data_IF_415028962577
#
_entry.id   IF_415028962577
#
_cell.length_a   1.000
_cell.length_b   1.000
_cell.length_c   1.000
_cell.angle_alpha   90.00
_cell.angle_beta   90.00
_cell.angle_gamma   90.00
#
_symmetry.space_group_name_H-M   'P 1'
#
loop_
_entity.id
_entity.type
_entity.pdbx_description
1 polymer ?
#
# COMPACT_ATOMS: atom_id res chain seq x y z
N UNK A 1 46.90 17.27 4.50
CA UNK A 1 46.59 16.64 5.40
C UNK A 1 45.39 15.47 4.49
N UNK A 2 46.36 14.38 4.55
CA UNK A 2 45.63 13.31 3.89
C UNK A 2 44.54 12.53 4.45
N UNK A 3 43.62 12.46 3.67
CA UNK A 3 42.36 11.34 3.73
C UNK A 3 42.67 10.31 2.99
N UNK A 4 43.12 8.70 3.74
CA UNK A 4 42.69 8.07 3.51
C UNK A 4 41.72 7.15 3.83
N UNK A 5 41.26 6.12 2.44
CA UNK A 5 40.05 5.01 2.46
C UNK A 5 39.91 4.75 3.78
N UNK A 6 38.60 4.61 4.21
CA UNK A 6 38.21 3.23 4.77
C UNK A 6 37.00 2.82 4.70
N UNK A 7 36.93 1.78 3.22
CA UNK A 7 35.87 1.13 2.54
C UNK A 7 35.47 0.15 3.34
N UNK A 8 34.54 0.66 4.21
CA UNK A 8 33.60 -0.51 5.14
C UNK A 8 32.26 -0.67 4.18
N UNK A 9 31.98 -1.37 3.40
CA UNK A 9 30.52 -1.97 2.81
C UNK A 9 29.92 -2.20 4.29
N UNK A 10 29.55 -2.01 4.82
CA UNK A 10 28.08 -2.40 6.01
C UNK A 10 27.32 -3.92 5.43
N UNK A 11 27.90 -4.87 6.36
CA UNK A 11 27.44 -5.74 6.09
C UNK A 11 26.11 -6.13 5.35
N UNK A 12 25.43 -7.18 3.80
CA UNK A 12 24.36 -7.04 3.51
C UNK A 12 23.58 -7.73 5.24
N UNK A 13 22.64 -7.29 5.40
CA UNK A 13 21.20 -6.99 6.03
C UNK A 13 20.75 -8.61 5.43
N UNK A 14 20.14 -9.77 5.86
CA UNK A 14 19.70 -10.57 5.77
C UNK A 14 18.27 -10.38 4.57
N UNK A 15 18.32 -10.52 3.49
CA UNK A 15 17.11 -10.25 2.69
C UNK A 15 16.12 -11.00 2.88
N UNK A 16 15.08 -10.11 3.61
CA UNK A 16 13.28 -10.80 3.94
C UNK A 16 12.69 -11.10 2.29
N UNK A 17 12.27 -12.44 2.37
CA UNK A 17 11.41 -12.99 1.39
C UNK A 17 9.94 -13.76 2.13
N UNK A 18 9.75 -13.29 3.44
CA UNK A 18 8.79 -14.24 4.56
C UNK A 18 7.29 -14.14 4.24
N UNK A 19 6.98 -13.05 3.41
CA UNK A 19 5.75 -12.78 3.36
C UNK A 19 5.11 -12.76 2.10
N UNK A 20 5.99 -12.41 0.91
CA UNK A 20 5.69 -12.85 -0.70
C UNK A 20 5.38 -14.43 -0.70
N UNK A 21 6.27 -15.46 -0.58
CA UNK A 21 6.02 -16.62 -0.66
C UNK A 21 4.05 -16.85 -0.48
N UNK A 22 3.87 -16.14 0.68
CA UNK A 22 2.16 -16.58 1.13
C UNK A 22 1.66 -15.57 0.63
N UNK A 23 1.36 -14.77 -0.15
CA UNK A 23 0.94 -13.82 -1.60
C UNK A 23 0.96 -14.15 -2.66
N UNK A 24 1.69 -15.32 -2.79
CA UNK A 24 2.10 -16.01 -4.26
C UNK A 24 1.51 -17.05 -4.16
N UNK A 25 1.34 -17.55 -2.99
CA UNK A 25 0.34 -18.64 -2.69
C UNK A 25 -1.24 -18.81 -2.88
N UNK A 26 -1.63 -17.88 -2.85
CA UNK A 26 -2.97 -16.81 -2.89
C UNK A 26 -2.80 -16.29 -4.22
N UNK A 27 -1.81 -15.76 -4.76
CA UNK A 27 -1.63 -15.39 -6.06
C UNK A 27 -1.18 -16.39 -6.88
N UNK A 28 -1.63 -17.28 -7.25
CA UNK A 28 -1.31 -18.17 -8.52
C UNK A 28 -2.19 -17.88 -9.61
N UNK A 29 -1.86 -17.14 -10.59
CA UNK A 29 -2.52 -16.92 -11.93
C UNK A 29 -3.38 -18.11 -12.44
N UNK A 30 -4.42 -18.05 -12.38
CA UNK A 30 -6.05 -19.25 -12.69
C UNK A 30 -5.41 -19.47 -13.89
N UNK A 31 -4.24 -20.54 -14.51
CA UNK A 31 -3.98 -20.71 -16.26
C UNK A 31 -5.00 -22.09 -16.07
N UNK A 32 -5.83 -21.81 -17.27
CA UNK A 32 -6.88 -23.31 -17.61
C UNK A 32 -8.22 -23.33 -16.50
N UNK A 33 -9.39 -23.24 -17.32
CA UNK A 33 -10.20 -23.75 -16.61
C UNK A 33 -11.57 -22.74 -16.56
N UNK A 34 -12.79 -22.56 -18.14
CA UNK A 34 -13.73 -21.88 -18.11
C UNK A 34 -14.68 -22.21 -16.94
N UNK A 35 -14.45 -21.04 -16.13
CA UNK A 35 -15.37 -21.31 -14.96
C UNK A 35 -15.57 -19.63 -14.48
N UNK A 36 -16.86 -19.04 -14.86
CA UNK A 36 -16.96 -17.52 -14.87
C UNK A 36 -17.39 -17.30 -13.98
N UNK A 37 -16.28 -16.51 -12.89
CA UNK A 37 -16.13 -16.23 -11.75
C UNK A 37 -16.53 -14.48 -12.32
N UNK A 38 -18.17 -14.13 -12.09
CA UNK A 38 -18.19 -13.09 -12.25
C UNK A 38 -17.21 -11.76 -12.22
N UNK A 39 -16.59 -11.25 -13.15
CA UNK A 39 -15.73 -10.13 -12.62
C UNK A 39 -17.05 -9.21 -12.46
N UNK A 40 -17.21 -8.53 -11.99
CA UNK A 40 -19.01 -7.78 -12.79
C UNK A 40 -18.97 -7.21 -10.86
N UNK A 41 -18.92 -7.59 -10.28
CA UNK A 41 -19.48 -7.22 -8.91
C UNK A 41 -18.91 -7.54 -7.48
N UNK A 42 -17.46 -7.39 -7.32
CA UNK A 42 -16.71 -7.65 -6.48
C UNK A 42 -16.13 -5.69 -6.02
N UNK A 43 -16.88 -5.55 -4.91
CA UNK A 43 -17.54 -4.32 -4.32
C UNK A 43 -15.85 -4.39 -3.86
N UNK A 44 -15.24 -3.25 -3.91
CA UNK A 44 -14.28 -2.77 -3.15
C UNK A 44 -14.33 -2.63 -1.49
N UNK A 45 -14.16 -3.30 -0.88
CA UNK A 45 -13.90 -3.25 0.71
C UNK A 45 -13.32 -2.45 1.57
N UNK A 46 -11.77 -1.81 0.61
CA UNK A 46 -11.43 -0.59 1.52
C UNK A 46 -10.36 -0.18 0.29
N UNK A 47 -9.28 0.69 0.28
CA UNK A 47 -8.39 1.75 0.13
C UNK A 47 -7.26 1.20 1.23
N UNK A 48 -6.01 0.82 0.86
CA UNK A 48 -4.95 0.69 1.77
C UNK A 48 -3.92 1.97 1.43
N UNK A 49 -3.55 2.30 2.67
CA UNK A 49 -2.02 3.66 2.31
C UNK A 49 -1.03 3.06 2.37
N UNK A 50 0.10 3.45 1.57
CA UNK A 50 1.59 2.79 1.75
C UNK A 50 1.90 2.61 3.24
N UNK A 51 1.78 3.12 3.88
CA UNK A 51 2.40 2.76 5.16
C UNK A 51 1.89 1.75 5.59
N UNK A 52 0.43 1.15 5.14
CA UNK A 52 -0.17 -0.12 5.84
C UNK A 52 0.51 -1.32 4.99
N UNK A 53 0.42 -1.42 3.91
CA UNK A 53 1.55 -1.44 2.63
C UNK A 53 3.02 -2.20 3.02
N UNK A 54 3.75 -1.41 3.24
CA UNK A 54 4.98 -1.52 4.17
C UNK A 54 4.71 -2.05 5.17
N UNK A 55 4.35 -2.04 6.36
CA UNK A 55 4.36 -3.15 7.22
C UNK A 55 3.79 -4.29 7.14
N UNK A 56 3.16 -4.76 6.06
CA UNK A 56 3.23 -5.86 5.16
C UNK A 56 4.45 -6.58 4.10
N UNK A 57 4.87 -5.52 3.71
CA UNK A 57 6.15 -5.99 2.86
C UNK A 57 7.18 -6.00 3.89
N UNK A 58 7.16 -5.35 5.60
CA UNK A 58 8.16 -5.43 6.13
C UNK A 58 8.77 -6.96 7.33
N UNK A 59 10.03 -7.24 7.34
CA UNK A 59 10.11 -7.85 8.53
C UNK A 59 9.21 -8.06 9.45
N UNK A 60 8.50 -9.79 9.91
CA UNK A 60 7.67 -9.47 10.69
C UNK A 60 8.36 -9.03 11.88
N UNK A 61 9.61 -9.53 12.53
CA UNK A 61 10.34 -9.03 13.59
C UNK A 61 10.95 -7.71 14.03
N UNK A 62 10.47 -6.71 12.86
CA UNK A 62 10.24 -5.47 13.08
C UNK A 62 9.75 -4.79 14.04
N UNK A 63 7.98 -5.11 13.63
CA UNK A 63 7.15 -4.83 14.26
C UNK A 63 5.86 -6.25 13.99
N UNK A 64 5.47 -6.77 15.06
CA UNK A 64 5.37 -8.00 15.16
C UNK A 64 3.54 -7.97 14.69
N UNK A 65 3.25 -7.34 15.66
CA UNK A 65 1.80 -6.64 15.46
C UNK A 65 1.07 -6.20 14.33
N UNK A 66 2.47 -4.91 13.98
CA UNK A 66 1.30 -3.93 12.87
C UNK A 66 1.76 -5.09 11.54
N UNK A 67 3.01 -5.87 11.10
CA UNK A 67 2.78 -6.92 10.37
C UNK A 67 1.86 -7.82 10.16
N UNK A 68 1.00 -8.34 11.31
CA UNK A 68 0.04 -9.26 11.44
C UNK A 68 -1.31 -8.93 10.85
N UNK A 69 -1.18 -7.76 11.73
CA UNK A 69 -2.32 -6.73 10.95
C UNK A 69 -2.78 -6.68 9.56
N UNK A 70 -1.54 -5.97 9.31
CA UNK A 70 -1.23 -5.50 7.81
C UNK A 70 -1.39 -6.69 6.51
N UNK A 71 -0.63 -7.77 7.02
CA UNK A 71 -0.54 -9.09 6.12
C UNK A 71 -1.85 -9.70 6.13
N UNK A 72 -2.56 -9.19 7.50
CA UNK A 72 -4.50 -9.92 7.40
C UNK A 72 -4.98 -9.05 6.46
N UNK A 73 -4.74 -7.69 6.84
CA UNK A 73 -5.58 -6.72 5.51
C UNK A 73 -5.30 -6.83 4.22
N UNK A 74 -4.10 -7.24 3.96
CA UNK A 74 -4.00 -7.61 2.29
C UNK A 74 -4.07 -9.21 1.71
N UNK A 75 -4.57 -10.28 2.71
CA UNK A 75 -4.95 -11.31 2.03
C UNK A 75 -5.90 -11.50 2.31
N UNK A 76 -6.87 -10.74 3.43
CA UNK A 76 -8.79 -11.13 3.40
C UNK A 76 -9.32 -9.68 2.72
N UNK A 77 -8.95 -9.04 2.42
CA UNK A 77 -10.10 -8.02 2.06
C UNK A 77 -9.66 -7.58 0.53
N UNK A 78 -10.89 -6.86 -0.20
CA UNK A 78 -11.19 -6.65 -1.36
C UNK A 78 -10.80 -5.34 -1.57
N UNK A 79 -9.17 -5.13 -1.54
CA UNK A 79 -8.74 -3.62 -1.37
C UNK A 79 -8.35 -3.00 -3.05
N UNK A 80 -8.47 -1.41 -2.73
CA UNK A 80 -7.76 -0.94 -3.86
C UNK A 80 -6.68 0.20 -3.59
N UNK A 81 -5.44 0.16 -4.79
CA UNK A 81 -5.10 1.28 -4.22
C UNK A 81 -4.66 3.07 -5.75
N UNK A 82 -3.69 3.69 -5.03
CA UNK A 82 -3.48 4.04 -6.41
C UNK A 82 -1.99 4.06 -6.84
N UNK A 83 -1.62 4.66 -7.81
CA UNK A 83 0.20 5.24 -8.54
C UNK A 83 0.44 5.87 -7.51
N UNK A 84 -0.43 6.99 -6.45
CA UNK A 84 0.27 7.62 -5.80
C UNK A 84 0.95 6.40 -4.45
N UNK A 85 0.14 5.81 -4.36
CA UNK A 85 0.44 4.80 -3.28
C UNK A 85 1.58 3.56 -3.64
N UNK A 86 1.90 3.52 -4.59
CA UNK A 86 2.62 2.92 -5.18
C UNK A 86 4.15 3.33 -5.46
N UNK A 87 4.00 4.61 -5.76
CA UNK A 87 5.09 5.60 -5.41
C UNK A 87 5.73 5.64 -3.98
N UNK A 88 4.33 5.91 -3.16
CA UNK A 88 5.39 6.28 -1.61
C UNK A 88 5.50 5.04 -1.28
N UNK A 89 4.87 3.72 -1.33
CA UNK A 89 5.94 2.45 -1.24
C UNK A 89 7.33 2.07 -1.59
N UNK A 90 6.97 2.44 -2.98
CA UNK A 90 8.65 1.90 -3.86
C UNK A 90 9.69 3.12 -3.09
N UNK A 91 9.31 4.41 -3.03
CA UNK A 91 10.31 4.81 -2.64
C UNK A 91 10.65 4.76 -1.15
N UNK A 92 10.03 4.37 -0.28
CA UNK A 92 10.08 3.86 1.32
C UNK A 92 10.92 2.78 1.11
N UNK A 93 9.78 2.16 0.96
CA UNK A 93 10.53 0.36 0.86
C UNK A 93 12.22 0.44 0.18
N UNK A 94 12.45 1.29 -0.73
CA UNK A 94 13.98 1.14 -0.67
C UNK A 94 15.17 2.42 -0.08
N UNK A 95 14.66 3.90 0.05
CA UNK A 95 14.81 4.70 1.41
C UNK A 95 15.42 3.44 2.58
N UNK A 96 14.14 3.40 3.24
CA UNK A 96 14.62 2.54 4.74
C UNK A 96 15.00 1.16 4.58
N UNK A 97 15.40 0.69 3.18
CA UNK A 97 15.89 -1.20 3.19
C UNK A 97 15.12 -1.84 3.78
N UNK A 98 13.46 -1.70 3.44
CA UNK A 98 12.32 -2.45 4.02
C UNK A 98 12.51 -4.26 3.90
N UNK A 99 13.08 -3.74 2.05
CA UNK A 99 12.75 -5.60 1.49
C UNK A 99 14.10 -5.23 0.30
N UNK A 100 14.54 -6.72 0.00
CA UNK A 100 15.08 -6.38 -1.49
C UNK A 100 14.90 -5.71 -2.73
N UNK A 101 15.52 -4.90 -3.37
CA UNK A 101 14.65 -4.54 -4.76
C UNK A 101 14.05 -5.36 -5.55
N UNK A 102 14.27 -6.88 -5.88
CA UNK A 102 13.64 -8.05 -6.67
C UNK A 102 12.69 -7.90 -5.63
N UNK A 103 12.51 -7.72 -4.47
CA UNK A 103 10.75 -7.86 -3.32
C UNK A 103 10.05 -6.88 -3.71
N UNK A 104 10.85 -5.49 -4.16
CA UNK A 104 9.33 -4.53 -4.02
C UNK A 104 8.80 -4.08 -5.59
N UNK A 105 9.86 -4.72 -6.46
CA UNK A 105 9.69 -5.23 -8.43
C UNK A 105 7.94 -5.99 -7.67
N UNK A 106 8.21 -7.01 -7.28
CA UNK A 106 7.27 -8.19 -7.04
C UNK A 106 5.85 -7.51 -6.16
N UNK A 107 6.23 -6.84 -5.23
CA UNK A 107 4.79 -6.09 -4.56
C UNK A 107 4.37 -4.94 -6.02
N UNK A 108 5.22 -4.35 -6.74
CA UNK A 108 4.49 -3.61 -7.65
C UNK A 108 3.86 -4.12 -8.82
N UNK A 109 4.13 -4.90 -9.07
CA UNK A 109 3.42 -6.34 -10.15
C UNK A 109 2.00 -6.54 -8.93
N UNK A 110 1.91 -7.00 -8.49
CA UNK A 110 1.60 -7.66 -7.17
C UNK A 110 -0.10 -6.78 -6.89
N UNK A 111 0.57 -5.45 -6.71
CA UNK A 111 -0.05 -4.33 -6.53
C UNK A 111 -0.86 -3.61 -7.34
N UNK A 112 -0.34 -3.75 -8.43
CA UNK A 112 -1.12 -3.05 -9.64
C UNK A 112 -1.89 -4.00 -10.53
N UNK A 113 -2.37 -5.53 -10.06
CA UNK A 113 -3.33 -6.55 -9.89
C UNK A 113 -4.80 -5.70 -9.53
N UNK A 114 -4.65 -4.95 -8.33
CA UNK A 114 -6.03 -4.56 -7.76
C UNK A 114 -6.45 -3.46 -8.34
N UNK A 115 -7.97 -3.47 -7.96
CA UNK A 115 -8.67 -1.86 -8.66
C UNK A 115 -7.16 -0.84 -7.93
N UNK A 116 -7.79 0.35 -9.03
CA UNK A 116 -6.26 1.27 -9.28
C UNK A 116 -6.88 2.46 -9.75
N UNK A 117 -6.12 3.29 -9.28
CA UNK A 117 -6.65 5.04 -9.40
C UNK A 117 -5.32 6.00 -9.90
N UNK A 118 -4.94 5.69 -11.70
CA UNK A 118 -3.59 6.43 -11.88
C UNK A 118 -3.69 7.22 -11.68
N UNK A 119 -2.30 8.61 -11.30
CA UNK A 119 -2.61 9.60 -11.01
C UNK A 119 -2.13 10.46 -12.56
N UNK A 120 -3.54 11.23 -12.66
CA UNK A 120 -3.68 11.81 -13.84
C UNK A 120 -3.68 13.54 -13.26
N UNK A 121 -4.45 14.42 -13.90
CA UNK A 121 -4.85 15.72 -13.82
C UNK A 121 -5.95 16.02 -12.91
N UNK A 122 -6.98 14.94 -13.02
CA UNK A 122 -7.95 14.91 -12.26
C UNK A 122 -8.23 14.72 -11.19
N UNK A 123 -7.05 13.48 -10.75
CA UNK A 123 -6.56 12.95 -9.58
C UNK A 123 -5.86 14.06 -8.47
N UNK A 124 -5.26 15.47 -9.43
CA UNK A 124 -4.28 15.82 -8.53
C UNK A 124 -5.15 17.43 -8.05
N UNK A 125 -6.48 17.91 -9.39
CA UNK A 125 -7.51 18.66 -9.05
C UNK A 125 -8.09 17.93 -7.90
N UNK A 126 -8.86 16.85 -7.86
CA UNK A 126 -9.72 15.95 -6.59
C UNK A 126 -8.60 16.05 -5.39
N UNK A 127 -7.69 15.98 -5.42
CA UNK A 127 -6.69 15.71 -4.03
C UNK A 127 -6.75 17.07 -3.57
N UNK A 128 -6.50 18.09 -4.70
CA UNK A 128 -6.35 19.74 -3.66
C UNK A 128 -7.81 20.19 -3.39
N UNK A 129 -9.03 19.22 -3.56
CA UNK A 129 -10.19 20.02 -3.26
C UNK A 129 -10.60 19.32 -1.61
N UNK A 130 -10.01 17.79 -1.78
CA UNK A 130 -10.11 17.44 -0.63
C UNK A 130 -9.55 17.69 0.81
N UNK A 131 -8.18 18.28 -0.04
CA UNK A 131 -6.97 18.79 1.22
C UNK A 131 -7.77 20.40 1.43
N UNK A 132 -8.45 21.32 0.54
CA UNK A 132 -9.15 22.31 1.03
C UNK A 132 -10.35 21.96 1.70
N UNK A 133 -10.95 21.33 1.63
CA UNK A 133 -12.49 20.83 2.09
C UNK A 133 -12.12 20.54 3.70
N UNK A 134 -11.31 19.71 3.95
CA UNK A 134 -10.88 18.94 5.22
C UNK A 134 -9.42 19.44 5.77
N UNK A 135 -8.97 20.34 5.36
CA UNK A 135 -7.88 21.18 5.86
C UNK A 135 -6.30 19.59 5.84
N UNK A 136 -6.93 18.60 5.20
CA UNK A 136 -6.00 18.18 4.94
C UNK A 136 -4.52 18.16 4.52
N UNK A 137 -2.77 17.30 4.54
CA UNK A 137 -2.01 17.77 3.54
C UNK A 137 -2.54 17.33 2.68
N UNK A 138 -1.76 17.55 1.43
CA UNK A 138 -2.04 17.29 -0.26
C UNK A 138 -2.01 15.55 0.07
N UNK A 139 -0.64 15.35 0.20
CA UNK A 139 -0.31 13.52 -0.09
C UNK A 139 -1.87 12.45 0.38
N UNK A 140 -2.41 12.73 1.55
CA UNK A 140 -3.07 12.25 2.22
C UNK A 140 -4.57 12.14 1.71
N UNK A 141 -4.75 13.43 1.75
CA UNK A 141 -5.72 14.09 0.89
C UNK A 141 -6.20 13.64 -0.72
N UNK A 142 -5.20 13.68 -1.44
CA UNK A 142 -4.99 12.45 -2.86
C UNK A 142 -5.57 11.18 -2.72
N UNK A 143 -4.68 10.45 -1.87
CA UNK A 143 -5.03 9.11 -1.27
C UNK A 143 -6.71 9.12 -0.63
N UNK A 144 -6.80 9.93 0.16
CA UNK A 144 -8.86 9.83 0.51
C UNK A 144 -9.39 9.94 -0.48
N UNK A 145 -8.87 11.06 -1.61
CA UNK A 145 -9.89 11.57 -2.89
C UNK A 145 -9.60 9.91 -3.29
N UNK A 146 -8.54 9.48 -3.75
CA UNK A 146 -8.72 7.78 -4.87
C UNK A 146 -9.23 6.62 -4.03
N UNK A 147 -9.50 6.58 -3.00
CA UNK A 147 -10.69 6.03 -2.18
C UNK A 147 -11.81 6.05 -2.01
N UNK A 148 -12.44 7.26 -2.52
CA UNK A 148 -13.87 7.85 -2.73
C UNK A 148 -13.66 7.59 -4.14
N UNK A 149 -13.17 8.12 -4.92
CA UNK A 149 -13.46 7.79 -6.67
C UNK A 149 -13.39 6.15 -7.01
N UNK A 150 -12.77 5.43 -6.13
CA UNK A 150 -13.03 3.93 -6.19
C UNK A 150 -14.10 2.88 -5.42
N UNK A 151 -14.83 4.15 -4.71
CA UNK A 151 -15.84 3.50 -3.93
C UNK A 151 -15.75 3.07 -3.00
N UNK A 152 -14.65 3.24 -2.35
CA UNK A 152 -13.80 2.23 -1.09
C UNK A 152 -14.49 2.90 0.02
N UNK A 153 -15.52 2.08 0.99
CA UNK A 153 -16.23 2.47 2.16
C UNK A 153 -15.28 2.76 3.31
N UNK A 154 -13.94 2.19 3.20
CA UNK A 154 -12.87 2.49 4.26
C UNK A 154 -11.53 2.68 3.68
N UNK A 155 -11.23 3.53 4.42
CA UNK A 155 -9.39 4.01 4.25
C UNK A 155 -8.58 3.54 5.19
N UNK A 156 -7.71 2.74 5.30
CA UNK A 156 -6.91 2.10 6.21
C UNK A 156 -5.80 3.10 6.29
N UNK A 157 -5.56 3.52 7.14
CA UNK A 157 -4.53 5.06 7.15
C UNK A 157 -4.33 5.32 8.93
N UNK A 158 -2.71 5.57 8.80
CA UNK A 158 -2.47 6.14 10.01
C UNK A 158 -2.48 7.60 10.37
N UNK A 159 -2.43 8.27 9.21
CA UNK A 159 -2.41 10.01 9.36
C UNK A 159 -3.48 10.33 9.69
N UNK A 160 -4.78 10.09 8.90
CA UNK A 160 -5.99 10.33 9.39
C UNK A 160 -6.83 10.15 10.99
N UNK A 161 -7.48 11.05 11.54
CA UNK A 161 -8.64 10.82 12.10
C UNK A 161 -8.80 9.54 12.61
N UNK A 162 -8.64 8.57 13.38
CA UNK A 162 -9.76 7.24 13.41
C UNK A 162 -10.86 7.58 13.81
N UNK A 163 -11.53 6.61 13.07
CA UNK A 163 -13.23 6.48 12.22
C UNK A 163 -13.59 7.95 12.06
N UNK A 164 -13.19 9.04 11.41
CA UNK A 164 -13.29 10.08 10.93
C UNK A 164 -14.17 9.64 9.44
N UNK A 165 -15.23 10.60 9.51
CA UNK A 165 -16.03 10.29 8.14
C UNK A 165 -15.43 11.87 7.41
N UNK A 166 -15.02 11.39 5.90
CA UNK A 166 -14.44 12.34 5.11
C UNK A 166 -15.59 11.70 3.80
N UNK A 167 -16.75 12.44 3.42
CA UNK A 167 -17.14 12.35 2.34
C UNK A 167 -18.15 10.84 2.35
N UNK A 168 -17.97 10.13 1.87
CA UNK A 168 -18.44 8.49 1.80
C UNK A 168 -17.72 7.96 2.56
N UNK A 169 -16.14 8.03 2.30
CA UNK A 169 -14.93 7.36 3.11
C UNK A 169 -14.85 7.48 4.60
N UNK A 170 -14.71 6.66 5.38
CA UNK A 170 -14.52 6.63 6.79
C UNK A 170 -12.61 6.10 6.84
N UNK A 171 -12.09 6.85 7.34
CA UNK A 171 -10.94 6.52 7.59
C UNK A 171 -10.37 5.78 9.04
N UNK A 172 -9.66 4.75 8.92
CA UNK A 172 -9.59 3.78 10.29
C UNK A 172 -7.79 3.73 10.04
N UNK A 173 -7.30 4.26 11.13
CA UNK A 173 -6.23 3.71 11.68
C UNK A 173 -6.69 2.53 12.22
N UNK A 174 -5.65 1.03 11.53
CA UNK A 174 -5.90 -0.11 11.62
C UNK A 174 -4.86 -0.96 12.89
N UNK A 175 -4.09 -0.06 13.44
CA UNK A 175 -3.40 -0.18 14.45
C UNK A 175 -3.11 0.55 16.23
N UNK A 176 -4.60 1.15 15.87
CA UNK A 176 -5.44 1.22 17.41
C UNK A 176 -5.44 0.43 18.12
#
# INVERSE_FOLDING_TARGET
MKWSRKTGLPGRGKVCASSWPKLRSTWAPHTNGVGTRSMLNEKIECFLDSNVLLYAASERTSDPRRHDIAERLVLETAFGVSGQTLVEFANVARRKSVTADAVVDQWLVFLGTFPFVPVDQDYVIAGLRVARRYQLKYYDAALLAAAERLGAPIFYTEDLNHNQVYGSVRAVNPFL
#
